data_IF_661088399374
#
_entry.id   IF_661088399374
#
_cell.length_a   1.000
_cell.length_b   1.000
_cell.length_c   1.000
_cell.angle_alpha   90.00
_cell.angle_beta   90.00
_cell.angle_gamma   90.00
#
_symmetry.space_group_name_H-M   'P 1'
#
loop_
_entity.id
_entity.type
_entity.pdbx_description
1 polymer ?
#
# COMPACT_ATOMS: atom_id res chain seq x y z
N UNK A 1 -15.70 -18.39 -7.38
CA UNK A 1 -14.96 -18.22 -6.19
C UNK A 1 -14.21 -17.73 -5.96
N UNK A 2 -14.09 -15.95 -5.68
CA UNK A 2 -12.97 -15.13 -5.90
C UNK A 2 -11.86 -15.86 -5.15
N UNK A 3 -11.16 -15.49 -6.15
CA UNK A 3 -9.47 -16.02 -5.22
C UNK A 3 -8.97 -14.87 -3.82
N UNK A 4 -9.12 -15.33 -2.76
CA UNK A 4 -8.81 -13.83 -1.84
C UNK A 4 -7.98 -12.62 -2.22
N UNK A 5 -8.55 -11.67 -2.30
CA UNK A 5 -7.56 -10.78 -2.19
C UNK A 5 -5.92 -10.70 -2.37
N UNK A 6 -5.42 -11.55 -1.36
CA UNK A 6 -3.94 -12.19 -1.33
C UNK A 6 -4.05 -13.31 -1.79
N UNK A 7 -3.95 -13.92 -3.08
CA UNK A 7 -3.84 -15.18 -3.01
C UNK A 7 -2.52 -15.43 -4.15
N UNK A 8 -2.23 -14.11 -4.73
CA UNK A 8 -1.33 -13.77 -5.51
C UNK A 8 0.07 -13.78 -4.27
N UNK A 9 0.38 -13.54 -2.70
CA UNK A 9 1.05 -13.14 -1.79
C UNK A 9 1.16 -14.53 -1.70
N UNK A 10 0.32 -15.16 -1.12
CA UNK A 10 0.31 -16.58 -0.45
C UNK A 10 0.86 -17.54 -1.73
N UNK A 11 1.55 -17.68 -3.05
CA UNK A 11 2.23 -17.74 -3.78
C UNK A 11 4.23 -17.45 -3.44
N UNK A 12 4.18 -16.38 -2.92
CA UNK A 12 5.36 -15.27 -2.97
C UNK A 12 5.96 -15.95 -1.25
N UNK A 13 5.01 -16.11 -0.09
CA UNK A 13 5.44 -16.18 1.02
C UNK A 13 6.55 -17.91 0.83
N UNK A 14 7.48 -17.64 1.98
CA UNK A 14 8.24 -18.63 2.30
C UNK A 14 8.12 -19.23 3.88
N UNK A 15 8.02 -20.36 4.06
CA UNK A 15 7.93 -20.52 5.39
C UNK A 15 9.15 -20.58 6.01
N UNK A 16 8.36 -20.32 7.38
CA UNK A 16 9.63 -19.23 8.38
C UNK A 16 9.89 -19.95 9.74
N UNK A 17 10.74 -20.40 10.34
CA UNK A 17 11.16 -21.19 11.90
C UNK A 17 11.53 -20.45 12.51
N UNK A 18 11.81 -20.06 13.92
CA UNK A 18 12.38 -19.50 15.00
C UNK A 18 12.67 -20.52 16.20
N UNK A 19 13.87 -20.75 16.63
CA UNK A 19 14.12 -22.08 17.55
C UNK A 19 13.50 -23.28 17.36
N UNK A 20 13.43 -23.66 15.92
CA UNK A 20 12.69 -24.82 15.87
C UNK A 20 11.12 -24.97 15.36
N UNK A 21 10.39 -23.86 15.80
CA UNK A 21 8.71 -23.55 15.62
C UNK A 21 8.78 -22.75 14.36
N UNK A 22 7.68 -23.70 13.89
CA UNK A 22 7.06 -22.81 12.35
C UNK A 22 7.03 -21.51 13.09
N UNK A 23 7.22 -20.25 12.34
CA UNK A 23 6.39 -18.68 12.99
C UNK A 23 5.32 -18.55 11.35
N UNK A 24 5.11 -17.02 11.50
CA UNK A 24 4.69 -16.66 10.43
C UNK A 24 5.67 -16.92 9.46
N UNK A 25 4.74 -17.15 7.87
CA UNK A 25 5.85 -17.18 6.75
C UNK A 25 5.61 -15.70 6.49
N UNK A 26 7.20 -15.41 6.00
CA UNK A 26 7.58 -14.22 5.17
C UNK A 26 7.73 -14.15 3.46
N UNK A 27 7.74 -12.84 3.27
CA UNK A 27 8.23 -12.74 1.78
C UNK A 27 10.14 -12.64 1.47
N UNK A 28 9.97 -13.18 0.48
CA UNK A 28 11.93 -13.17 0.44
C UNK A 28 12.07 -11.62 0.24
N UNK A 29 13.18 -11.30 0.78
CA UNK A 29 13.89 -10.23 1.67
C UNK A 29 13.86 -9.28 0.58
N UNK A 30 14.20 -9.37 -0.51
CA UNK A 30 14.26 -8.48 -1.95
C UNK A 30 12.57 -7.94 -2.35
N UNK A 31 11.93 -8.70 -1.86
CA UNK A 31 10.21 -8.37 -2.27
C UNK A 31 9.45 -7.69 -1.13
N UNK A 32 9.20 -6.26 -1.11
CA UNK A 32 8.76 -5.45 -0.67
C UNK A 32 6.98 -5.63 -0.45
N UNK A 33 6.11 -5.71 0.24
CA UNK A 33 4.57 -5.24 0.33
C UNK A 33 4.55 -3.90 1.07
N UNK A 34 3.87 -3.33 -0.11
CA UNK A 34 3.72 -1.79 -0.29
C UNK A 34 2.21 -1.57 -0.02
N UNK A 35 2.31 -0.86 1.30
CA UNK A 35 0.72 -0.29 1.46
C UNK A 35 0.49 1.60 0.99
N UNK A 36 0.19 1.67 0.29
CA UNK A 36 -0.12 2.66 -0.71
C UNK A 36 -1.43 3.42 -0.72
N UNK A 37 -1.57 4.72 0.26
CA UNK A 37 -2.82 5.37 0.01
C UNK A 37 -3.04 6.00 -1.32
N UNK A 38 -4.34 6.26 -1.22
CA UNK A 38 -4.76 6.87 -2.89
C UNK A 38 -5.20 8.13 -2.74
N UNK A 39 -5.97 9.25 -1.66
CA UNK A 39 -6.27 10.77 -2.00
C UNK A 39 -5.32 11.29 -1.49
N UNK A 40 -4.96 12.34 -2.30
CA UNK A 40 -3.80 12.92 -1.79
C UNK A 40 -1.80 12.43 -2.00
N UNK A 41 -1.69 10.97 -2.46
CA UNK A 41 -0.65 10.38 -2.56
C UNK A 41 -0.64 9.57 -4.10
N UNK A 42 -1.69 9.29 -4.75
CA UNK A 42 -1.81 8.77 -6.73
C UNK A 42 -2.15 10.15 -7.58
N UNK A 43 -3.15 10.87 -6.43
CA UNK A 43 -4.21 11.74 -7.02
C UNK A 43 -4.11 12.68 -6.08
N UNK A 44 -4.96 13.24 -6.64
CA UNK A 44 -5.54 14.67 -5.98
C UNK A 44 -6.32 14.09 -4.26
N UNK A 45 -6.47 14.93 -3.49
CA UNK A 45 -6.62 14.78 -2.21
C UNK A 45 -8.44 14.95 -2.04
N UNK A 46 -9.17 13.70 -2.15
CA UNK A 46 -10.47 13.78 -2.08
C UNK A 46 -11.12 13.28 -0.78
N UNK A 47 -11.87 13.96 -0.25
CA UNK A 47 -12.57 13.92 1.13
C UNK A 47 -13.80 12.74 0.70
N UNK A 48 -13.87 11.70 1.45
CA UNK A 48 -14.46 11.03 1.37
C UNK A 48 -16.70 11.39 1.25
N UNK A 49 -16.05 12.94 1.82
CA UNK A 49 -17.55 13.55 1.74
C UNK A 49 -18.26 14.44 -0.02
N UNK A 50 -17.38 13.83 -0.33
CA UNK A 50 -16.93 14.45 -2.17
C UNK A 50 -16.60 13.29 -3.26
N UNK A 51 -17.58 12.03 -2.98
CA UNK A 51 -17.53 11.26 -3.45
C UNK A 51 -17.44 11.32 -5.42
N UNK A 52 -18.48 11.66 -6.09
CA UNK A 52 -18.67 12.26 -7.17
C UNK A 52 -17.19 12.88 -7.55
N UNK A 53 -15.92 13.32 -7.04
CA UNK A 53 -15.07 14.03 -7.66
C UNK A 53 -13.68 12.83 -7.66
N UNK A 54 -14.23 11.75 -7.03
CA UNK A 54 -13.52 10.25 -7.28
C UNK A 54 -12.91 9.52 -8.96
N UNK A 55 -14.01 9.62 -9.07
CA UNK A 55 -14.22 9.19 -10.80
C UNK A 55 -13.66 10.14 -12.10
N UNK A 56 -12.72 11.01 -11.32
CA UNK A 56 -12.42 12.17 -12.18
C UNK A 56 -10.85 12.71 -11.55
N UNK A 57 -10.77 12.18 -10.71
CA UNK A 57 -9.53 12.47 -10.08
C UNK A 57 -8.40 12.68 -10.57
N UNK A 58 -7.46 14.00 -10.92
CA UNK A 58 -6.32 13.51 -11.42
C UNK A 58 -4.88 12.81 -11.38
N UNK A 59 -4.91 12.00 -11.84
CA UNK A 59 -3.24 11.28 -11.92
C UNK A 59 -2.32 11.91 -11.61
N UNK A 60 -1.28 11.70 -10.00
CA UNK A 60 0.35 11.78 -10.57
C UNK A 60 0.91 10.85 -11.20
N UNK A 61 1.28 11.36 -12.25
CA UNK A 61 2.07 10.56 -13.43
C UNK A 61 3.47 9.79 -12.87
N UNK A 62 3.99 10.31 -11.90
CA UNK A 62 5.20 9.95 -11.53
C UNK A 62 5.16 8.67 -10.53
N UNK A 63 3.64 8.47 -9.49
CA UNK A 63 3.06 7.59 -8.85
C UNK A 63 2.85 6.40 -9.23
N UNK A 64 1.93 7.04 -10.86
CA UNK A 64 1.84 5.95 -11.53
C UNK A 64 3.14 4.43 -12.25
N UNK A 65 4.13 5.79 -12.55
CA UNK A 65 5.33 5.48 -13.05
C UNK A 65 5.92 3.86 -12.26
N UNK A 66 6.32 4.62 -11.15
CA UNK A 66 6.99 4.02 -10.03
C UNK A 66 6.24 3.09 -9.28
N UNK A 67 4.89 3.23 -8.94
CA UNK A 67 4.18 1.94 -8.68
C UNK A 67 4.17 0.53 -9.83
N UNK A 68 3.91 0.92 -10.76
CA UNK A 68 4.14 0.13 -11.85
C UNK A 68 5.47 -0.82 -12.48
N UNK A 69 6.49 0.21 -11.84
CA UNK A 69 7.69 -0.16 -12.24
C UNK A 69 7.87 -1.38 -11.21
N UNK A 70 7.75 -0.84 -9.53
CA UNK A 70 7.66 -1.56 -8.62
C UNK A 70 6.50 -3.31 -8.63
N UNK A 71 5.55 -3.20 -9.40
CA UNK A 71 4.73 -4.07 -9.57
C UNK A 71 5.66 -4.74 -10.22
N UNK A 72 6.21 -4.58 -11.61
CA UNK A 72 6.65 -5.13 -12.52
C UNK A 72 8.10 -6.02 -12.17
N UNK A 73 8.86 -5.37 -11.18
CA UNK A 73 9.99 -6.09 -10.25
C UNK A 73 9.47 -7.05 -9.50
N UNK A 74 8.01 -7.46 -8.88
CA UNK A 74 7.64 -8.16 -8.08
C UNK A 74 7.29 -8.05 -6.76
N UNK A 75 6.97 -6.43 -6.19
CA UNK A 75 6.84 -6.10 -5.50
C UNK A 75 5.08 -6.28 -5.14
N UNK A 76 4.82 -6.26 -4.03
CA UNK A 76 3.31 -6.22 -3.60
C UNK A 76 2.90 -5.19 -3.79
N UNK A 77 1.89 -4.43 -4.40
CA UNK A 77 1.35 -3.43 -4.63
C UNK A 77 -0.10 -3.33 -3.60
N UNK A 78 -0.65 -3.14 -2.58
CA UNK A 78 -1.60 -2.54 -2.08
C UNK A 78 -2.29 -1.47 -2.04
N UNK A 79 -3.25 -1.41 -2.32
CA UNK A 79 -3.88 -0.10 -1.80
C UNK A 79 -4.57 0.30 -0.38
N UNK A 80 -4.16 1.14 0.36
CA UNK A 80 -4.54 1.56 1.40
C UNK A 80 -5.30 2.99 2.01
N UNK A 81 -6.76 2.57 1.79
CA UNK A 81 -7.58 3.78 1.46
C UNK A 81 -8.64 4.11 2.57
N UNK A 82 -8.47 5.39 2.92
CA UNK A 82 -9.74 5.75 3.97
C UNK A 82 -10.88 5.73 3.24
N UNK A 83 -11.25 5.65 1.78
CA UNK A 83 -12.60 5.42 1.08
C UNK A 83 -12.91 4.09 2.10
N UNK A 84 -14.62 3.94 2.11
CA UNK A 84 -15.42 2.97 2.41
C UNK A 84 -15.73 2.18 1.32
N UNK A 85 -16.42 1.37 1.72
CA UNK A 85 -16.28 -0.04 0.97
C UNK A 85 -17.32 0.70 -0.19
N UNK A 86 -18.62 1.67 0.12
CA UNK A 86 -19.45 2.20 -0.66
C UNK A 86 -18.85 2.98 -2.22
N UNK A 87 -17.72 3.35 -1.95
CA UNK A 87 -16.79 4.02 -2.93
C UNK A 87 -15.53 2.60 -3.73
N UNK A 88 -15.95 1.58 -3.44
CA UNK A 88 -15.04 0.91 -4.25
C UNK A 88 -15.33 0.26 -5.44
N UNK A 89 -16.36 0.48 -6.04
CA UNK A 89 -16.39 0.09 -7.21
C UNK A 89 -15.71 1.63 -8.30
N UNK A 90 -16.64 2.67 -8.09
CA UNK A 90 -15.62 3.81 -8.52
C UNK A 90 -13.92 3.78 -8.35
N UNK A 91 -13.53 3.54 -7.26
CA UNK A 91 -12.35 3.20 -6.61
C UNK A 91 -11.22 2.79 -8.15
N UNK A 92 -12.07 1.02 -8.21
CA UNK A 92 -11.61 0.07 -9.21
C UNK A 92 -11.18 0.33 -10.32
N UNK A 93 -12.44 1.16 -10.89
CA UNK A 93 -12.68 1.39 -12.18
C UNK A 93 -11.76 2.31 -12.48
N UNK A 94 -11.53 3.78 -11.44
CA UNK A 94 -10.21 4.69 -12.04
C UNK A 94 -9.46 4.67 -11.76
N UNK A 95 -8.52 3.20 -10.58
CA UNK A 95 -7.46 2.51 -11.12
C UNK A 95 -7.30 1.44 -12.36
N UNK A 96 -8.07 1.06 -12.70
CA UNK A 96 -7.97 0.20 -13.78
C UNK A 96 -7.96 1.81 -15.35
N UNK A 97 -8.96 2.52 -15.51
CA UNK A 97 -9.15 3.43 -16.60
C UNK A 97 -7.43 4.53 -16.47
N UNK A 98 -7.14 4.74 -15.27
CA UNK A 98 -5.61 5.07 -15.52
C UNK A 98 -4.37 4.29 -15.02
N UNK A 99 -4.63 2.78 -15.38
CA UNK A 99 -3.60 1.86 -15.93
C UNK A 99 -2.41 1.72 -14.45
N UNK A 100 -2.86 1.39 -13.16
CA UNK A 100 -2.19 1.49 -12.28
C UNK A 100 -2.47 -0.30 -12.09
N UNK A 101 -1.66 -0.86 -11.89
CA UNK A 101 -1.15 -2.38 -11.25
C UNK A 101 -1.27 -2.54 -10.16
N UNK A 102 -2.16 -3.57 -9.17
CA UNK A 102 -2.08 -3.80 -8.08
C UNK A 102 -2.09 -5.46 -7.76
N UNK A 103 -2.03 -5.44 -6.33
CA UNK A 103 -2.72 -6.77 -5.71
C UNK A 103 -3.84 -6.91 -5.36
N UNK A 104 -3.76 -5.49 -4.16
CA UNK A 104 -5.27 -5.71 -3.36
C UNK A 104 -5.52 -4.80 -3.01
N UNK A 105 -6.62 -4.20 -2.64
CA UNK A 105 -7.16 -3.03 -2.11
C UNK A 105 -8.13 -3.09 -0.60
N UNK A 106 -7.63 -2.44 0.43
CA UNK A 106 -8.45 -2.67 1.84
C UNK A 106 -8.50 -1.26 1.91
N UNK A 107 -9.89 -1.14 2.17
CA UNK A 107 -11.07 -0.04 2.07
C UNK A 107 -11.15 0.03 3.38
N UNK A 108 -11.66 1.53 4.17
CA UNK A 108 -11.68 1.97 5.68
C UNK A 108 -10.42 1.87 6.59
N UNK A 109 -9.83 2.09 6.07
CA UNK A 109 -8.26 3.05 7.13
C UNK A 109 -8.84 4.12 7.75
N UNK A 110 -8.73 4.20 8.93
CA UNK A 110 -9.08 5.20 10.06
C UNK A 110 -8.73 6.19 9.47
N UNK A 111 -9.54 7.01 9.63
CA UNK A 111 -9.27 8.55 9.25
C UNK A 111 -8.33 9.41 10.41
N UNK A 112 -7.69 10.61 10.10
CA UNK A 112 -7.16 11.70 11.23
C UNK A 112 -6.06 11.60 10.85
N UNK A 113 -5.14 11.22 10.21
CA UNK A 113 -3.39 11.05 10.37
C UNK A 113 -3.06 10.99 11.69
N UNK A 114 -1.37 10.96 11.99
CA UNK A 114 -1.28 10.57 13.09
C UNK A 114 -1.35 9.01 13.37
N UNK A 115 -0.34 8.17 12.44
CA UNK A 115 -0.24 7.05 12.43
C UNK A 115 0.82 6.22 12.99
N UNK A 116 0.41 5.40 13.80
CA UNK A 116 1.30 4.51 14.77
C UNK A 116 1.19 2.87 14.45
N UNK A 117 1.90 2.61 13.81
CA UNK A 117 1.71 1.51 13.16
C UNK A 117 2.89 0.32 14.12
N UNK A 118 2.47 -0.13 14.91
CA UNK A 118 2.82 -1.50 15.83
C UNK A 118 2.78 -2.53 15.22
N UNK A 119 3.88 -3.44 15.18
CA UNK A 119 3.44 -5.15 14.66
C UNK A 119 5.20 -5.79 15.00
N UNK A 120 4.92 -6.74 15.20
CA UNK A 120 6.00 -7.60 15.78
C UNK A 120 6.67 -8.04 14.41
N UNK A 121 6.56 -7.92 12.85
CA UNK A 121 7.59 -7.92 12.45
C UNK A 121 8.23 -6.13 11.69
N UNK A 122 8.99 -6.36 10.63
CA UNK A 122 9.74 -4.85 10.71
C UNK A 122 9.18 -4.26 9.63
N UNK A 123 8.55 -2.94 10.44
CA UNK A 123 7.28 -2.19 9.66
C UNK A 123 8.20 -1.08 9.16
N UNK A 124 8.19 -0.88 7.66
CA UNK A 124 9.05 0.65 7.17
C UNK A 124 8.17 1.33 6.99
N UNK A 125 7.79 2.52 7.38
CA UNK A 125 8.06 3.92 7.21
C UNK A 125 8.25 5.00 5.55
N UNK A 126 7.62 5.22 4.56
CA UNK A 126 7.74 5.90 3.90
C UNK A 126 7.55 7.37 3.92
N UNK A 127 7.52 8.41 3.78
CA UNK A 127 7.15 9.99 4.03
C UNK A 127 6.78 10.16 2.84
N UNK A 128 5.80 10.27 2.03
CA UNK A 128 5.34 10.98 0.75
C UNK A 128 5.58 12.61 1.20
N UNK A 129 6.19 13.21 0.71
CA UNK A 129 5.88 14.72 0.26
C UNK A 129 5.56 15.64 -0.85
N UNK A 130 4.89 14.61 -1.73
CA UNK A 130 4.47 14.99 -3.24
C UNK A 130 4.98 15.02 -4.36
N UNK A 131 5.99 14.09 -4.17
CA UNK A 131 6.93 13.62 -5.59
C UNK A 131 7.31 12.16 -5.29
N UNK A 132 6.98 11.17 -5.97
CA UNK A 132 7.89 10.21 -6.35
C UNK A 132 9.37 9.89 -7.15
N UNK A 133 10.02 9.62 -6.02
CA UNK A 133 11.91 10.20 -6.24
C UNK A 133 11.99 8.54 -6.11
N UNK A 134 13.34 8.24 -6.69
CA UNK A 134 14.52 7.32 -5.88
C UNK A 134 13.85 7.09 -4.46
N UNK A 135 13.95 6.49 -3.81
CA UNK A 135 13.98 5.99 -2.67
C UNK A 135 14.95 6.09 -1.72
N UNK A 136 15.59 7.22 -1.10
CA UNK A 136 16.88 7.55 -0.02
C UNK A 136 16.80 7.20 1.16
N UNK A 137 17.51 6.50 1.83
CA UNK A 137 18.27 6.16 3.18
C UNK A 137 18.36 7.77 4.26
N UNK A 138 18.02 7.81 5.07
CA UNK A 138 17.58 8.83 5.74
C UNK A 138 17.64 8.25 7.23
N UNK A 139 18.53 8.86 8.31
CA UNK A 139 18.41 8.64 9.81
C UNK A 139 17.75 9.46 10.33
N UNK A 140 16.47 9.07 11.37
CA UNK A 140 15.40 9.98 11.90
C UNK A 140 15.25 9.39 13.36
N UNK A 141 15.31 10.19 14.33
CA UNK A 141 14.49 9.97 15.86
C UNK A 141 13.02 9.19 15.29
N UNK A 142 12.76 8.06 16.52
CA UNK A 142 11.62 7.13 15.89
C UNK A 142 11.02 6.88 17.68
N UNK A 143 10.17 6.43 18.00
CA UNK A 143 9.47 5.91 19.22
C UNK A 143 9.54 4.06 18.94
N UNK A 144 10.37 3.82 20.22
CA UNK A 144 10.47 2.36 20.01
C UNK A 144 10.34 2.01 21.43
N UNK A 145 9.99 0.76 22.26
CA UNK A 145 9.51 -0.19 23.14
C UNK A 145 10.82 -0.22 24.01
N UNK A 146 11.03 0.21 25.25
CA UNK A 146 12.14 -0.61 25.98
C UNK A 146 12.36 -2.23 26.23
N UNK A 147 13.96 -2.31 25.96
CA UNK A 147 13.86 -4.09 25.38
C UNK A 147 13.92 -4.77 26.93
#
# INVERSE_FOLDING_TARGET
MEKSANAHINKLLHEASEDGQLISPVLPEEIKNYLIDIDGTICDDIPNEEPERMATATVYPDALETLNKWYAEGHVITFFTSRTEDHREVTEKWLKENGFKWHGMLMGKPRGGNYHWVDNHIVRATRYTGKFTDLIEKESTIQVFED
#
